data_IF_950024443434
#
_entry.id   IF_950024443434
#
_cell.length_a   1.000
_cell.length_b   1.000
_cell.length_c   1.000
_cell.angle_alpha   90.00
_cell.angle_beta   90.00
_cell.angle_gamma   90.00
#
_symmetry.space_group_name_H-M   'P 1'
#
loop_
_entity.id
_entity.type
_entity.pdbx_description
1 polymer ?
#
# COMPACT_ATOMS: atom_id res chain seq x y z
N UNK A 1 5.06 10.42 6.34
CA UNK A 1 4.34 10.14 4.63
C UNK A 1 2.75 10.43 5.35
N UNK A 2 2.09 11.53 4.76
CA UNK A 2 0.76 11.78 5.27
C UNK A 2 -0.27 11.25 4.16
N UNK A 3 -1.49 10.25 4.52
CA UNK A 3 -2.76 9.73 3.98
C UNK A 3 -3.53 10.25 2.85
N UNK A 4 -3.07 12.45 2.84
CA UNK A 4 -3.51 13.00 2.00
C UNK A 4 -2.39 12.72 0.67
N UNK A 5 -1.28 12.77 0.75
CA UNK A 5 -0.10 12.22 0.30
C UNK A 5 -0.64 11.23 -0.33
N UNK A 6 -0.88 10.18 -0.21
CA UNK A 6 -1.11 8.59 -0.54
C UNK A 6 -2.29 8.89 -1.04
N UNK A 7 -3.90 9.25 -1.02
CA UNK A 7 -4.64 9.63 -1.76
C UNK A 7 -4.22 10.44 -2.78
N UNK A 8 -3.94 11.25 -2.66
CA UNK A 8 -3.52 12.26 -4.03
C UNK A 8 -2.82 11.34 -5.33
N UNK A 9 -2.01 10.91 -4.97
CA UNK A 9 -0.92 10.06 -5.67
C UNK A 9 -1.71 8.77 -6.11
N UNK A 10 -2.17 7.80 -5.52
CA UNK A 10 -3.13 6.96 -5.81
C UNK A 10 -4.80 7.00 -6.59
N UNK A 11 -4.98 8.47 -6.73
CA UNK A 11 -6.25 9.27 -7.39
C UNK A 11 -5.35 9.53 -8.39
N UNK A 12 -4.07 9.80 -8.97
CA UNK A 12 -3.58 10.13 -10.12
C UNK A 12 -3.66 8.97 -10.92
N UNK A 13 -3.88 7.90 -11.08
CA UNK A 13 -3.81 6.96 -11.68
C UNK A 13 -5.33 6.98 -12.09
N UNK A 14 -5.05 6.76 -13.97
CA UNK A 14 -5.91 6.75 -14.75
C UNK A 14 -7.46 5.54 -14.36
N UNK A 15 -8.50 5.97 -13.80
CA UNK A 15 -9.45 5.23 -13.69
C UNK A 15 -9.24 4.54 -12.07
N UNK A 16 -8.35 5.36 -11.72
CA UNK A 16 -8.29 4.67 -10.10
C UNK A 16 -9.31 5.62 -9.55
N UNK A 17 -10.38 4.41 -8.37
CA UNK A 17 -11.19 5.01 -7.31
C UNK A 17 -10.67 4.57 -5.67
N UNK A 18 -11.27 5.42 -4.80
CA UNK A 18 -11.42 5.04 -3.76
C UNK A 18 -12.46 4.38 -2.86
N UNK A 19 -12.14 3.85 -2.10
CA UNK A 19 -13.58 3.63 -1.02
C UNK A 19 -12.92 3.26 0.28
N UNK A 20 -13.64 3.19 1.36
CA UNK A 20 -13.41 3.27 2.45
C UNK A 20 -14.32 1.81 3.10
N UNK A 21 -13.19 0.43 2.98
CA UNK A 21 -14.01 -1.11 3.73
C UNK A 21 -13.45 -1.09 4.76
N UNK A 22 -13.84 -2.19 5.63
CA UNK A 22 -13.14 -3.03 6.23
C UNK A 22 -13.14 -2.01 7.81
N UNK A 23 -14.09 -1.48 7.73
CA UNK A 23 -14.35 -0.31 8.55
C UNK A 23 -13.57 1.10 8.41
N UNK A 24 -12.50 1.61 8.81
CA UNK A 24 -11.63 2.60 8.84
C UNK A 24 -10.59 2.57 7.61
N UNK A 25 -10.59 1.42 7.14
CA UNK A 25 -9.30 1.44 5.38
C UNK A 25 -9.66 1.97 4.42
N UNK A 26 -8.91 2.77 4.00
CA UNK A 26 -9.04 3.58 2.46
C UNK A 26 -7.99 2.63 1.45
N UNK A 27 -9.31 1.46 0.80
CA UNK A 27 -8.93 0.97 -0.28
C UNK A 27 -9.03 2.09 -1.61
N UNK A 28 -7.70 1.29 -2.38
CA UNK A 28 -7.53 1.98 -3.93
C UNK A 28 -7.94 0.80 -4.82
N UNK A 29 -8.47 1.38 -5.79
CA UNK A 29 -8.86 0.32 -7.11
C UNK A 29 -8.32 1.13 -8.38
N UNK A 30 -7.97 0.12 -9.50
CA UNK A 30 -8.15 0.84 -10.52
C UNK A 30 -8.87 -0.60 -11.51
N UNK A 31 -9.78 0.09 -12.34
CA UNK A 31 -10.66 -0.83 -12.88
C UNK A 31 -11.36 -1.85 -12.04
N UNK A 32 -11.90 -1.59 -10.74
CA UNK A 32 -12.40 -2.21 -10.15
C UNK A 32 -11.48 -3.03 -9.12
N UNK A 33 -9.95 -3.13 -9.58
CA UNK A 33 -9.42 -3.90 -9.04
C UNK A 33 -8.23 -3.78 -7.88
N UNK A 34 -7.72 -4.16 -6.57
CA UNK A 34 -7.59 -2.99 -5.58
C UNK A 34 -5.66 -3.44 -6.17
N UNK A 35 -4.97 -1.90 -5.67
CA UNK A 35 -3.89 -1.94 -5.89
C UNK A 35 -3.22 -1.57 -4.36
N UNK A 36 -3.39 -0.71 -3.61
CA UNK A 36 -3.16 -0.22 -2.24
C UNK A 36 -3.82 0.05 -1.48
N UNK A 37 -3.83 -0.14 -0.07
CA UNK A 37 -5.42 -0.32 1.56
C UNK A 37 -3.87 0.94 2.11
N UNK A 38 -4.82 1.79 2.36
CA UNK A 38 -3.75 2.75 3.76
C UNK A 38 -5.37 3.05 4.80
N UNK A 39 -4.41 2.30 6.14
CA UNK A 39 -5.40 2.56 7.28
C UNK A 39 -5.92 3.65 7.54
N UNK A 40 -7.08 4.30 8.52
CA UNK A 40 -6.76 5.80 8.57
C UNK A 40 -7.04 6.37 10.11
N UNK A 41 -6.83 4.86 10.59
CA UNK A 41 -6.28 4.94 12.12
C UNK A 41 -5.51 4.23 12.56
N UNK A 42 -4.56 4.58 13.98
CA UNK A 42 -3.45 3.51 14.09
C UNK A 42 -3.55 2.27 13.77
N UNK A 43 -2.50 1.80 12.61
CA UNK A 43 -2.50 0.16 12.81
C UNK A 43 -0.92 -0.15 12.97
N UNK A 44 -0.46 -1.44 12.72
CA UNK A 44 0.61 -2.00 12.69
C UNK A 44 1.35 -1.39 11.21
N UNK A 45 0.86 -1.64 10.56
CA UNK A 45 0.88 -0.98 9.39
C UNK A 45 0.56 0.53 8.65
N UNK A 46 0.91 1.05 7.91
CA UNK A 46 0.47 2.20 7.29
C UNK A 46 0.22 2.11 5.88
N UNK A 47 0.92 1.33 5.13
CA UNK A 47 0.55 1.09 3.39
C UNK A 47 0.42 -0.25 3.13
N UNK A 48 -0.50 -0.74 2.83
CA UNK A 48 0.04 -2.29 1.62
C UNK A 48 -0.41 -2.16 0.35
N UNK A 49 0.45 -2.63 -0.36
CA UNK A 49 0.13 -2.42 -2.05
C UNK A 49 0.51 -3.34 -2.47
N UNK A 50 0.12 -3.76 -3.95
CA UNK A 50 1.01 -5.01 -4.27
C UNK A 50 2.53 -4.49 -5.30
N UNK A 51 3.10 -5.45 -5.04
CA UNK A 51 4.54 -5.50 -6.02
C UNK A 51 4.50 -6.18 -7.44
N UNK A 52 5.53 -6.46 -8.23
CA UNK A 52 5.92 -7.53 -8.82
C UNK A 52 6.83 -8.73 -8.34
N UNK A 53 6.64 -9.68 -8.30
CA UNK A 53 7.27 -10.89 -8.33
C UNK A 53 8.75 -10.86 -7.89
N UNK A 54 9.43 -10.03 -8.65
CA UNK A 54 10.90 -9.75 -8.68
C UNK A 54 11.11 -8.78 -7.57
N UNK A 55 10.65 -7.74 -6.99
CA UNK A 55 10.32 -7.21 -5.78
C UNK A 55 10.01 -7.40 -4.59
N UNK A 56 9.09 -8.17 -4.47
CA UNK A 56 8.71 -8.78 -3.30
C UNK A 56 9.53 -9.30 -2.64
N UNK A 57 10.51 -10.47 -3.60
CA UNK A 57 11.71 -10.68 -2.20
C UNK A 57 12.43 -9.51 -1.78
N UNK A 58 13.13 -8.70 -2.50
CA UNK A 58 14.28 -7.52 -2.50
C UNK A 58 13.26 -6.67 -1.20
N UNK A 59 12.34 -6.19 -1.69
CA UNK A 59 11.24 -5.44 -0.41
C UNK A 59 11.28 -6.02 1.16
N UNK A 60 10.97 -7.53 1.17
CA UNK A 60 10.81 -7.74 2.23
C UNK A 60 11.57 -7.80 3.36
N UNK A 61 13.26 -8.03 2.52
CA UNK A 61 14.20 -8.24 3.51
C UNK A 61 14.62 -6.92 3.98
N UNK A 62 13.86 -5.76 3.75
CA UNK A 62 14.53 -4.05 3.90
C UNK A 62 13.10 -3.92 5.30
N UNK A 63 14.45 -3.45 6.25
CA UNK A 63 13.55 -3.27 7.63
C UNK A 63 12.39 -2.31 7.46
N UNK A 64 11.37 -2.80 8.49
CA UNK A 64 10.02 -2.11 8.29
C UNK A 64 9.05 -2.24 6.63
N UNK A 65 9.32 -3.08 6.06
CA UNK A 65 8.64 -3.49 5.19
C UNK A 65 8.28 -5.50 5.80
N UNK A 66 7.18 -5.55 5.64
CA UNK A 66 6.44 -6.97 5.32
C UNK A 66 5.94 -7.53 4.84
N UNK A 67 5.86 -9.13 4.39
CA UNK A 67 4.49 -9.62 3.76
C UNK A 67 3.32 -9.27 4.18
N UNK A 68 2.53 -8.83 3.34
CA UNK A 68 1.35 -7.95 3.74
C UNK A 68 0.20 -9.14 4.67
N UNK A 69 0.13 -8.75 5.57
CA UNK A 69 -0.77 -10.22 6.09
C UNK A 69 -2.12 -10.47 5.44
N UNK A 70 -2.36 -11.86 5.27
CA UNK A 70 -3.52 -12.08 4.37
C UNK A 70 -2.94 -12.05 2.87
N UNK A 71 -3.06 -11.06 2.57
CA UNK A 71 -2.43 -10.70 1.05
C UNK A 71 -1.05 -11.49 0.37
N UNK A 72 0.41 -11.76 1.10
CA UNK A 72 1.61 -11.86 1.00
C UNK A 72 1.66 -12.97 -0.47
N UNK A 73 0.28 -14.31 -0.60
CA UNK A 73 0.25 -14.97 -1.40
C UNK A 73 0.12 -14.27 -3.04
N UNK A 74 -0.27 -13.02 -3.12
CA UNK A 74 -0.64 -12.44 -4.03
C UNK A 74 0.67 -11.37 -4.32
N UNK A 75 1.29 -11.37 -3.66
CA UNK A 75 2.58 -10.27 -3.66
C UNK A 75 2.15 -9.01 -3.08
N UNK A 76 1.53 -8.89 -1.88
CA UNK A 76 1.24 -7.79 -1.41
C UNK A 76 1.98 -7.84 -0.25
N UNK A 77 2.74 -6.80 -0.27
CA UNK A 77 3.69 -5.74 0.77
C UNK A 77 3.07 -5.25 1.59
N UNK A 78 3.66 -4.96 2.94
CA UNK A 78 2.51 -3.87 4.29
C UNK A 78 4.12 -2.89 4.76
N UNK A 79 4.09 -1.66 4.72
CA UNK A 79 4.66 -0.69 5.34
C UNK A 79 4.39 -0.46 6.99
N UNK A 80 5.62 -1.50 7.87
CA UNK A 80 5.31 -0.91 9.22
C UNK A 80 5.25 0.38 9.71
N UNK A 81 5.90 1.94 8.76
CA UNK A 81 6.17 2.79 9.08
C UNK A 81 6.94 3.33 8.02
N UNK A 82 6.09 4.98 7.37
CA UNK A 82 6.06 5.66 5.86
C UNK A 82 8.15 6.07 6.10
N UNK A 83 8.97 5.26 6.78
CA UNK A 83 10.18 5.62 6.60
C UNK A 83 10.99 3.99 5.82
N UNK A 84 10.03 3.09 5.74
CA UNK A 84 10.54 1.92 5.06
C UNK A 84 10.66 1.80 3.70
N UNK A 85 10.14 2.96 3.44
CA UNK A 85 10.49 3.33 1.61
C UNK A 85 10.11 4.63 1.71
N UNK A 86 11.07 5.44 0.57
CA UNK A 86 11.26 6.49 -0.05
C UNK A 86 9.89 6.86 -0.92
N UNK A 87 9.68 8.25 -0.72
CA UNK A 87 8.11 9.15 -1.58
C UNK A 87 8.65 8.38 -3.21
N UNK A 88 10.21 8.82 -3.78
CA UNK A 88 10.69 8.69 -5.08
C UNK A 88 10.37 7.15 -5.43
N UNK A 89 10.44 6.06 -4.82
CA UNK A 89 10.56 4.87 -4.78
C UNK A 89 8.83 4.45 -5.49
N UNK A 90 8.01 4.90 -4.51
CA UNK A 90 6.75 5.04 -4.30
C UNK A 90 6.07 5.48 -5.88
N UNK A 91 6.51 6.37 -6.82
CA UNK A 91 6.07 6.79 -7.67
C UNK A 91 6.79 6.05 -9.23
#
# INVERSE_FOLDING_TARGET
MDVEWLRKTCLAFPHATEQIQWGNDLVFKVAGKMFAVAPLEPAPVCLSFKCSDESFAELTERPKIIPAPYMARAKWIALESSDGISRAELL
#
